data_IF_005709078804
#
_entry.id   IF_005709078804
#
_cell.length_a   1.000
_cell.length_b   1.000
_cell.length_c   1.000
_cell.angle_alpha   90.00
_cell.angle_beta   90.00
_cell.angle_gamma   90.00
#
_symmetry.space_group_name_H-M   'P 1'
#
loop_
_entity.id
_entity.type
_entity.pdbx_description
1 polymer ?
#
# COMPACT_ATOMS: atom_id res chain seq x y z
N UNK A 1 -38.38 -28.43 59.72
CA UNK A 1 -39.13 -27.15 59.42
C UNK A 1 -40.30 -27.38 58.19
N UNK A 2 -41.29 -27.18 58.36
CA UNK A 2 -42.11 -27.47 57.45
C UNK A 2 -42.27 -26.46 56.33
N UNK A 3 -41.78 -26.00 55.17
CA UNK A 3 -41.79 -24.78 54.10
C UNK A 3 -43.34 -24.60 54.16
N UNK A 4 -43.59 -23.71 54.71
CA UNK A 4 -45.53 -22.82 54.30
C UNK A 4 -45.04 -22.13 53.01
N UNK A 5 -46.04 -22.66 52.42
CA UNK A 5 -46.98 -22.02 51.09
C UNK A 5 -46.89 -20.86 51.19
N UNK A 6 -46.60 -19.77 50.71
CA UNK A 6 -46.76 -18.02 50.30
C UNK A 6 -48.14 -18.45 49.59
N UNK A 7 -49.44 -17.74 49.86
CA UNK A 7 -50.58 -17.56 49.35
C UNK A 7 -50.13 -16.26 48.72
N UNK A 8 -50.88 -15.15 47.57
CA UNK A 8 -50.98 -14.25 46.92
C UNK A 8 -51.67 -13.32 47.39
N UNK A 9 -52.35 -13.75 48.92
CA UNK A 9 -52.51 -12.43 50.06
C UNK A 9 -50.87 -12.47 50.94
N UNK A 10 -50.07 -12.94 50.86
CA UNK A 10 -48.77 -12.78 51.69
C UNK A 10 -48.03 -11.60 51.45
N UNK A 11 -48.60 -11.64 49.74
CA UNK A 11 -47.72 -10.58 49.06
C UNK A 11 -48.35 -9.22 48.59
N UNK A 12 -49.45 -9.45 48.60
CA UNK A 12 -50.57 -7.93 48.87
C UNK A 12 -50.25 -7.39 50.15
N UNK A 13 -49.72 -8.34 51.28
CA UNK A 13 -49.43 -7.62 52.43
C UNK A 13 -47.98 -6.89 52.65
N UNK A 14 -47.05 -7.29 51.33
CA UNK A 14 -45.95 -6.92 51.54
C UNK A 14 -45.75 -5.64 50.52
N UNK A 15 -46.65 -4.86 50.75
CA UNK A 15 -46.00 -2.97 50.00
C UNK A 15 -45.13 -2.51 51.42
N UNK A 16 -43.48 -3.20 51.55
CA UNK A 16 -42.87 -2.94 52.32
C UNK A 16 -43.34 -3.07 53.82
N UNK A 17 -42.07 -3.84 54.31
CA UNK A 17 -41.67 -3.94 55.94
C UNK A 17 -42.67 -4.43 57.26
N UNK A 18 -44.43 -4.48 56.91
CA UNK A 18 -44.94 -4.85 57.71
C UNK A 18 -45.81 -6.11 57.74
N UNK A 19 -45.04 -7.11 57.95
CA UNK A 19 -45.82 -8.51 58.33
C UNK A 19 -44.66 -9.65 59.07
N UNK A 20 -43.34 -8.89 59.82
CA UNK A 20 -43.18 -9.98 60.34
C UNK A 20 -43.70 -10.15 61.78
N UNK A 21 -44.83 -9.30 62.15
CA UNK A 21 -45.71 -10.12 63.38
C UNK A 21 -46.61 -10.86 63.37
N UNK A 22 -47.09 -11.54 62.53
CA UNK A 22 -48.36 -12.37 62.20
C UNK A 22 -48.54 -13.86 62.18
N UNK A 23 -46.67 -13.84 62.05
CA UNK A 23 -47.02 -15.32 61.58
C UNK A 23 -45.29 -16.33 62.06
N UNK A 24 -44.60 -15.78 63.06
CA UNK A 24 -44.04 -16.47 64.10
C UNK A 24 -42.28 -16.76 63.25
N UNK A 25 -42.62 -16.03 62.40
CA UNK A 25 -40.91 -16.40 61.92
C UNK A 25 -40.21 -15.39 61.36
N UNK A 26 -38.81 -15.37 61.26
CA UNK A 26 -37.55 -13.99 61.38
C UNK A 26 -38.13 -13.62 59.92
N UNK A 27 -37.87 -12.07 59.96
CA UNK A 27 -38.09 -11.30 58.94
C UNK A 27 -37.42 -11.43 57.92
N UNK A 28 -36.07 -11.69 58.24
CA UNK A 28 -35.41 -11.78 57.28
C UNK A 28 -35.02 -13.09 56.26
N UNK A 29 -35.90 -14.43 56.84
CA UNK A 29 -35.71 -15.82 56.03
C UNK A 29 -37.27 -15.41 55.57
N UNK A 30 -37.98 -14.60 55.46
CA UNK A 30 -39.28 -13.99 54.66
C UNK A 30 -39.12 -13.30 53.46
N UNK A 31 -38.27 -12.41 54.20
CA UNK A 31 -37.32 -11.22 52.93
C UNK A 31 -36.44 -12.05 51.82
N UNK A 32 -35.70 -13.19 52.01
CA UNK A 32 -35.17 -14.22 51.28
C UNK A 32 -36.26 -14.97 50.60
N UNK A 33 -36.70 -15.34 51.15
CA UNK A 33 -37.98 -16.24 50.35
C UNK A 33 -39.03 -15.41 49.08
N UNK A 34 -39.17 -14.39 49.51
CA UNK A 34 -39.73 -13.61 48.97
C UNK A 34 -39.15 -12.98 47.71
N UNK A 35 -37.60 -12.68 47.72
CA UNK A 35 -36.87 -12.00 46.68
C UNK A 35 -36.85 -13.71 46.08
N UNK A 36 -36.38 -14.70 46.46
CA UNK A 36 -36.48 -15.83 45.79
C UNK A 36 -37.79 -16.17 45.05
N UNK A 37 -38.60 -16.38 44.83
CA UNK A 37 -40.36 -16.51 44.27
C UNK A 37 -40.32 -15.58 43.87
N UNK A 38 -39.84 -14.20 43.72
CA UNK A 38 -39.90 -12.45 42.94
C UNK A 38 -38.74 -12.82 41.43
N UNK A 39 -37.38 -13.31 42.01
CA UNK A 39 -36.65 -14.03 40.60
C UNK A 39 -37.11 -15.05 39.69
N UNK A 40 -37.68 -16.33 40.46
CA UNK A 40 -38.19 -17.15 39.99
C UNK A 40 -39.54 -17.16 38.47
N UNK A 41 -40.05 -15.77 39.12
CA UNK A 41 -41.41 -15.39 38.36
C UNK A 41 -41.28 -14.42 37.24
N UNK A 42 -39.87 -13.94 37.24
CA UNK A 42 -38.99 -12.78 36.36
C UNK A 42 -38.33 -13.51 35.74
N UNK A 43 -37.59 -14.85 35.94
CA UNK A 43 -37.20 -15.63 34.98
C UNK A 43 -37.90 -16.67 34.47
N UNK A 44 -39.45 -17.02 34.48
CA UNK A 44 -40.24 -17.33 33.77
C UNK A 44 -40.40 -18.57 33.90
N UNK A 45 -39.57 -19.11 35.18
CA UNK A 45 -39.26 -20.74 35.92
C UNK A 45 -41.01 -20.83 36.17
N UNK A 46 -41.64 -20.04 36.71
CA UNK A 46 -42.91 -20.43 37.16
C UNK A 46 -43.52 -21.12 37.96
N UNK A 47 -42.62 -22.31 38.68
CA UNK A 47 -43.22 -23.11 39.35
C UNK A 47 -43.37 -22.79 41.48
N UNK A 48 -43.56 -21.70 41.59
CA UNK A 48 -43.85 -20.87 42.84
C UNK A 48 -45.20 -20.50 42.92
N UNK A 49 -46.24 -20.54 42.37
CA UNK A 49 -46.98 -19.82 42.20
C UNK A 49 -48.71 -20.57 42.53
N UNK A 50 -48.92 -20.92 43.99
CA UNK A 50 -49.87 -21.27 43.90
C UNK A 50 -51.19 -20.20 43.95
N UNK A 51 -52.24 -20.00 43.04
CA UNK A 51 -53.36 -19.18 43.32
C UNK A 51 -54.22 -20.05 44.28
N UNK A 52 -54.52 -19.12 44.99
CA UNK A 52 -55.95 -18.97 45.81
C UNK A 52 -57.02 -18.90 45.11
N UNK A 53 -58.16 -19.14 45.06
CA UNK A 53 -59.46 -19.30 44.74
C UNK A 53 -60.20 -18.04 44.53
N UNK A 54 -59.14 -16.99 45.43
CA UNK A 54 -59.68 -15.35 45.16
C UNK A 54 -59.37 -14.41 43.83
N UNK A 55 -60.80 -13.97 43.04
CA UNK A 55 -60.55 -13.04 41.33
C UNK A 55 -59.39 -11.82 42.19
N UNK A 56 -58.92 -11.73 42.93
CA UNK A 56 -58.35 -10.70 42.67
C UNK A 56 -56.76 -10.69 43.12
N UNK A 57 -56.25 -12.09 43.56
CA UNK A 57 -55.41 -12.59 43.65
C UNK A 57 -54.72 -13.58 42.41
N UNK A 58 -55.71 -13.81 41.29
CA UNK A 58 -55.44 -14.62 40.23
C UNK A 58 -55.29 -13.36 39.05
N UNK A 59 -55.69 -12.26 39.26
CA UNK A 59 -55.54 -10.72 38.38
C UNK A 59 -54.41 -10.40 38.41
N UNK A 60 -53.67 -10.54 40.05
CA UNK A 60 -52.91 -9.92 40.42
C UNK A 60 -51.13 -10.94 39.80
N UNK A 61 -51.70 -12.09 40.02
CA UNK A 61 -50.58 -13.10 39.42
C UNK A 61 -50.66 -13.23 37.80
N UNK A 62 -51.84 -12.86 37.44
CA UNK A 62 -51.67 -13.26 35.89
C UNK A 62 -50.98 -11.92 35.63
N UNK A 63 -51.03 -10.53 36.30
CA UNK A 63 -50.23 -9.46 35.69
C UNK A 63 -49.03 -9.43 35.39
N UNK A 64 -48.32 -10.22 36.98
CA UNK A 64 -46.94 -9.89 37.09
C UNK A 64 -46.53 -11.08 36.29
N UNK A 65 -47.40 -12.17 35.93
CA UNK A 65 -46.66 -13.53 34.66
C UNK A 65 -46.74 -12.30 33.43
N UNK A 66 -47.45 -11.68 33.06
CA UNK A 66 -47.50 -11.09 31.70
C UNK A 66 -46.48 -9.97 31.60
N UNK A 67 -45.55 -9.23 33.01
CA UNK A 67 -45.02 -8.40 33.23
C UNK A 67 -43.62 -8.90 32.87
N UNK A 68 -43.54 -9.96 33.59
CA UNK A 68 -42.20 -10.70 33.54
C UNK A 68 -41.90 -11.18 32.43
N UNK A 69 -43.11 -12.08 31.75
CA UNK A 69 -42.97 -12.19 30.45
C UNK A 69 -42.45 -11.27 29.10
N UNK A 70 -42.72 -10.01 29.21
CA UNK A 70 -42.25 -9.11 28.66
C UNK A 70 -41.28 -8.29 28.89
N UNK A 71 -40.72 -8.41 30.54
CA UNK A 71 -39.16 -8.55 30.46
C UNK A 71 -38.47 -9.39 29.90
N UNK A 72 -38.50 -10.47 30.17
CA UNK A 72 -37.48 -11.78 29.34
C UNK A 72 -37.60 -11.53 27.60
N UNK A 73 -39.01 -11.22 27.26
CA UNK A 73 -38.54 -10.98 25.84
C UNK A 73 -37.86 -10.00 25.24
N UNK A 74 -37.91 -8.51 26.17
CA UNK A 74 -37.12 -7.04 26.20
C UNK A 74 -35.41 -7.49 26.83
N UNK A 75 -35.03 -8.61 27.51
CA UNK A 75 -33.83 -8.96 27.54
C UNK A 75 -33.51 -9.91 26.81
N UNK A 76 -34.18 -10.80 25.86
CA UNK A 76 -33.92 -11.56 25.47
C UNK A 76 -33.15 -10.68 23.59
N UNK A 77 -34.24 -10.01 23.40
CA UNK A 77 -34.18 -8.91 22.74
C UNK A 77 -32.91 -7.86 22.53
N UNK A 78 -32.70 -7.49 23.88
CA UNK A 78 -31.42 -6.70 23.50
C UNK A 78 -30.40 -7.79 23.64
N UNK A 79 -30.16 -8.72 24.22
CA UNK A 79 -29.00 -9.47 24.02
C UNK A 79 -28.59 -10.53 22.90
N UNK A 80 -29.83 -10.69 21.77
CA UNK A 80 -29.77 -11.14 20.58
C UNK A 80 -29.08 -9.84 19.90
N UNK A 81 -29.54 -8.58 19.73
CA UNK A 81 -28.90 -7.15 19.23
C UNK A 81 -27.39 -6.76 19.57
N UNK A 82 -27.49 -6.75 20.77
CA UNK A 82 -26.11 -7.00 21.57
C UNK A 82 -25.02 -7.99 20.52
N UNK A 83 -25.66 -9.67 20.93
CA UNK A 83 -24.26 -10.28 20.54
C UNK A 83 -24.51 -10.12 18.88
N UNK A 84 -25.76 -9.83 17.87
CA UNK A 84 -26.03 -9.56 16.62
C UNK A 84 -24.57 -8.41 16.14
N UNK A 85 -24.39 -7.10 16.84
CA UNK A 85 -23.82 -6.17 17.05
C UNK A 85 -22.25 -6.29 17.01
N UNK A 86 -21.98 -7.57 17.85
CA UNK A 86 -20.72 -8.16 18.06
C UNK A 86 -20.20 -9.30 16.99
N UNK A 87 -20.90 -9.66 16.58
CA UNK A 87 -20.87 -11.10 15.30
C UNK A 87 -20.92 -10.17 14.12
N UNK A 88 -21.26 -9.24 13.55
CA UNK A 88 -21.37 -8.54 11.95
C UNK A 88 -20.02 -8.55 11.48
N UNK A 89 -19.45 -7.72 12.27
CA UNK A 89 -17.87 -7.92 11.59
C UNK A 89 -17.36 -9.03 11.29
N UNK A 90 -17.45 -10.16 12.16
CA UNK A 90 -16.59 -11.07 12.26
C UNK A 90 -17.24 -12.41 11.00
N UNK A 91 -19.06 -12.21 10.85
CA UNK A 91 -19.48 -12.53 10.22
C UNK A 91 -19.16 -11.86 8.60
N UNK A 92 -18.93 -10.78 8.39
CA UNK A 92 -18.63 -10.24 7.14
C UNK A 92 -17.70 -10.54 6.64
N UNK A 93 -16.49 -11.20 7.56
CA UNK A 93 -15.17 -11.72 7.49
C UNK A 93 -14.90 -12.74 7.06
N UNK A 94 -16.05 -13.73 7.61
CA UNK A 94 -15.89 -15.15 7.81
C UNK A 94 -16.55 -15.39 6.37
N UNK A 95 -17.56 -14.42 5.60
CA UNK A 95 -18.26 -14.97 4.43
C UNK A 95 -17.02 -14.40 2.94
N UNK A 96 -16.83 -13.26 3.31
CA UNK A 96 -15.77 -12.76 2.29
C UNK A 96 -14.37 -13.93 2.12
N UNK A 97 -13.81 -14.40 3.00
CA UNK A 97 -12.85 -15.56 3.33
C UNK A 97 -13.86 -16.80 2.79
N UNK A 98 -14.93 -17.44 2.90
CA UNK A 98 -15.37 -18.42 2.08
C UNK A 98 -15.63 -18.26 0.91
N UNK A 99 -16.28 -17.17 0.52
CA UNK A 99 -16.52 -16.55 -0.74
C UNK A 99 -14.99 -16.76 -1.81
N UNK A 100 -13.98 -16.08 -1.17
CA UNK A 100 -12.49 -16.54 -1.87
C UNK A 100 -11.98 -17.59 -2.04
N UNK A 101 -12.33 -18.31 -1.18
CA UNK A 101 -11.83 -20.13 -1.10
C UNK A 101 -12.59 -20.54 -2.28
N UNK A 102 -13.97 -20.57 -2.42
CA UNK A 102 -14.76 -21.23 -3.09
C UNK A 102 -14.65 -20.46 -4.80
N UNK A 103 -14.22 -19.39 -5.00
CA UNK A 103 -13.51 -19.08 -5.95
C UNK A 103 -12.74 -19.63 -6.15
N UNK A 104 -11.62 -19.50 -5.58
CA UNK A 104 -10.13 -19.78 -6.19
C UNK A 104 -10.46 -21.81 -6.31
N UNK A 105 -11.24 -22.48 -5.49
CA UNK A 105 -11.03 -23.82 -5.76
C UNK A 105 -12.09 -24.36 -7.17
N UNK A 106 -13.01 -23.25 -7.56
CA UNK A 106 -13.69 -23.25 -8.66
C UNK A 106 -12.91 -23.08 -10.04
N UNK A 107 -11.83 -22.13 -9.81
CA UNK A 107 -11.01 -21.70 -10.93
C UNK A 107 -9.69 -22.45 -11.02
N UNK A 108 -9.50 -23.47 -9.90
CA UNK A 108 -8.39 -24.57 -9.74
C UNK A 108 -7.25 -23.60 -9.80
N UNK A 109 -6.98 -22.76 -9.42
CA UNK A 109 -5.55 -22.44 -9.21
C UNK A 109 -4.29 -23.27 -8.46
N UNK A 110 -3.68 -22.88 -8.86
CA UNK A 110 -2.49 -23.88 -8.01
C UNK A 110 -2.29 -23.49 -6.56
N UNK A 111 -1.97 -23.94 -5.89
CA UNK A 111 -1.42 -24.12 -4.32
C UNK A 111 -1.15 -23.03 -3.57
N UNK A 112 0.01 -22.38 -4.85
CA UNK A 112 1.37 -21.29 -4.28
C UNK A 112 0.58 -20.13 -4.63
N UNK A 113 -0.37 -19.94 -5.27
CA UNK A 113 -1.03 -19.12 -5.88
C UNK A 113 -2.14 -18.59 -4.73
N UNK A 114 -2.94 -19.64 -4.41
CA UNK A 114 -4.20 -19.92 -3.32
C UNK A 114 -3.11 -19.22 -1.94
N UNK A 115 -2.16 -19.57 -1.52
CA UNK A 115 -1.52 -19.35 -0.28
C UNK A 115 -1.48 -17.48 -0.27
N UNK A 116 -0.65 -17.41 -1.45
CA UNK A 116 -0.69 -15.93 -1.81
C UNK A 116 -1.87 -14.79 -1.87
N UNK A 117 -2.50 -15.44 -2.02
CA UNK A 117 -3.97 -14.73 -1.73
C UNK A 117 -4.09 -14.69 -0.47
N UNK A 118 -4.65 -15.55 0.09
CA UNK A 118 -4.56 -15.95 1.27
C UNK A 118 -3.97 -14.88 2.41
N UNK A 119 -2.69 -14.72 2.08
CA UNK A 119 -1.60 -13.63 3.09
C UNK A 119 -1.86 -12.52 2.43
N UNK A 120 -2.19 -12.15 1.47
CA UNK A 120 -3.16 -10.82 0.90
C UNK A 120 -4.21 -10.21 1.82
N UNK A 121 -5.22 -10.77 1.76
CA UNK A 121 -6.58 -11.26 2.59
C UNK A 121 -6.16 -11.26 3.84
N UNK A 122 -5.47 -12.05 4.10
CA UNK A 122 -5.21 -11.76 5.59
C UNK A 122 -4.42 -10.14 6.35
N UNK A 123 -3.03 -9.59 5.67
CA UNK A 123 -2.52 -8.60 6.06
C UNK A 123 -3.67 -7.57 5.67
N UNK A 124 -4.60 -7.89 4.21
CA UNK A 124 -5.18 -6.54 4.43
C UNK A 124 -6.39 -6.25 5.16
N UNK A 125 -6.56 -7.60 5.75
CA UNK A 125 -7.95 -7.13 7.07
C UNK A 125 -6.61 -7.17 8.27
N UNK A 126 -6.40 -7.11 8.34
CA UNK A 126 -5.39 -6.76 9.81
C UNK A 126 -4.87 -5.46 9.59
N UNK A 127 -4.65 -4.43 8.37
CA UNK A 127 -4.60 -3.14 8.16
C UNK A 127 -5.37 -2.08 8.45
N UNK A 128 -6.78 -2.71 7.56
CA UNK A 128 -8.23 -2.30 7.65
C UNK A 128 -9.09 -2.93 8.04
N UNK A 129 -9.10 -3.38 8.87
CA UNK A 129 -10.05 -4.22 9.44
C UNK A 129 -11.21 -4.23 8.84
N UNK A 130 -11.32 -4.69 7.26
CA UNK A 130 -12.25 -5.01 6.70
C UNK A 130 -13.20 -3.34 5.98
N UNK A 131 -12.32 -2.14 6.84
CA UNK A 131 -12.80 -1.05 6.00
C UNK A 131 -12.48 -0.78 4.55
N UNK A 132 -13.29 -0.27 3.55
CA UNK A 132 -13.27 0.03 2.32
C UNK A 132 -12.82 1.46 2.28
N UNK A 133 -11.29 1.41 2.33
CA UNK A 133 -10.55 3.04 2.35
C UNK A 133 -11.71 4.21 1.59
N UNK A 134 -11.54 3.25 -0.17
CA UNK A 134 -12.05 3.83 -1.04
C UNK A 134 -13.77 4.95 -0.72
N UNK A 135 -14.33 3.41 -0.30
CA UNK A 135 -16.07 3.86 -0.40
C UNK A 135 -16.45 5.05 1.06
N UNK A 136 -15.28 4.52 1.92
CA UNK A 136 -15.35 5.16 3.32
C UNK A 136 -14.91 7.11 3.19
N UNK A 137 -13.71 7.13 2.14
CA UNK A 137 -13.75 8.66 1.80
C UNK A 137 -14.89 9.09 0.45
N UNK A 138 -15.28 8.01 -0.21
CA UNK A 138 -16.24 8.69 -1.16
C UNK A 138 -17.82 9.29 -0.56
N UNK A 139 -18.01 8.16 0.89
CA UNK A 139 -19.20 8.59 1.68
C UNK A 139 -18.99 10.49 1.83
N UNK A 140 -17.49 10.60 1.94
CA UNK A 140 -17.45 12.14 2.39
C UNK A 140 -17.99 13.61 1.34
N UNK A 141 -18.62 14.56 1.94
CA UNK A 141 -18.27 15.81 1.03
C UNK A 141 -16.83 16.07 0.19
N UNK A 142 -16.93 16.66 -0.88
CA UNK A 142 -15.96 16.70 -2.01
C UNK A 142 -15.00 17.40 -1.61
N UNK A 143 -15.19 18.81 -0.50
CA UNK A 143 -14.18 19.54 0.02
C UNK A 143 -13.35 18.44 0.85
N UNK A 144 -13.94 17.77 2.17
CA UNK A 144 -13.47 17.09 3.02
C UNK A 144 -12.61 15.77 2.22
N UNK A 145 -13.00 15.42 1.32
CA UNK A 145 -12.43 14.09 0.68
C UNK A 145 -10.89 14.99 0.16
N UNK A 146 -11.03 16.06 -0.41
CA UNK A 146 -9.94 16.62 -1.06
C UNK A 146 -8.71 17.09 0.05
N UNK A 147 -9.10 17.60 1.05
CA UNK A 147 -8.27 17.82 2.03
C UNK A 147 -7.56 16.59 2.28
N UNK A 148 -8.34 16.04 2.94
CA UNK A 148 -7.86 14.33 3.12
C UNK A 148 -7.00 13.93 2.81
N UNK A 149 -7.58 13.62 1.01
CA UNK A 149 -6.06 12.73 0.32
C UNK A 149 -4.66 13.68 -0.06
N UNK A 150 -5.34 15.21 0.01
CA UNK A 150 -4.45 16.26 0.22
C UNK A 150 -3.11 16.06 1.32
N UNK A 151 -3.80 16.04 2.47
CA UNK A 151 -3.00 15.42 3.70
C UNK A 151 -2.47 14.21 3.19
N UNK A 152 -2.68 13.11 3.05
CA UNK A 152 -2.26 11.90 2.98
C UNK A 152 -1.20 12.25 1.91
N UNK A 153 -1.10 12.44 0.68
CA UNK A 153 0.04 12.50 -0.93
C UNK A 153 0.68 13.50 -0.89
N UNK A 154 0.19 14.62 -0.46
CA UNK A 154 1.05 15.70 -0.74
C UNK A 154 2.43 15.79 -0.24
N UNK A 155 2.76 14.81 0.88
CA UNK A 155 4.22 15.20 1.36
C UNK A 155 4.95 13.87 0.25
N UNK A 156 4.43 12.78 -0.32
CA UNK A 156 5.14 11.82 -1.08
C UNK A 156 5.29 12.38 -2.95
N UNK A 157 3.75 13.06 -3.06
CA UNK A 157 3.97 13.91 -4.67
C UNK A 157 5.29 14.60 -4.39
N UNK A 158 5.41 15.55 -3.42
CA UNK A 158 6.69 16.72 -4.34
C UNK A 158 8.07 15.92 -3.47
N UNK A 159 8.25 14.80 -3.13
CA UNK A 159 9.83 14.16 -3.39
C UNK A 159 9.63 13.89 -4.54
N UNK A 160 8.80 13.66 -5.79
CA UNK A 160 9.12 14.09 -7.13
C UNK A 160 9.70 15.27 -7.54
N UNK A 161 10.65 15.56 -7.99
CA UNK A 161 11.29 16.68 -8.48
C UNK A 161 10.07 16.99 -9.71
N UNK A 162 9.90 17.03 -10.44
CA UNK A 162 9.09 17.23 -11.28
C UNK A 162 7.95 17.80 -10.79
N UNK A 163 7.04 17.30 -9.98
CA UNK A 163 5.55 17.52 -9.49
C UNK A 163 6.22 18.86 -8.32
N UNK A 164 7.65 18.80 -7.47
CA UNK A 164 7.85 20.00 -6.52
C UNK A 164 7.83 21.23 -7.29
N UNK A 165 8.15 21.23 -8.52
CA UNK A 165 8.05 22.83 -9.48
C UNK A 165 6.61 22.90 -10.05
N UNK A 166 5.46 22.31 -9.75
CA UNK A 166 3.94 22.60 -10.12
C UNK A 166 3.39 23.71 -9.49
N UNK A 167 1.85 24.19 -10.13
CA UNK A 167 1.47 25.05 -9.14
C UNK A 167 0.50 23.85 -8.17
N UNK A 168 0.27 24.53 -7.18
CA UNK A 168 -0.48 23.53 -5.95
C UNK A 168 -1.82 23.30 -6.51
N UNK A 169 -2.26 23.65 -7.56
CA UNK A 169 -3.90 23.45 -8.55
C UNK A 169 -3.23 21.85 -8.74
N UNK A 170 -2.42 21.41 -9.49
CA UNK A 170 -1.84 20.62 -10.45
C UNK A 170 -1.66 19.28 -9.16
N UNK A 171 -1.00 19.70 -8.54
CA UNK A 171 -0.59 19.16 -7.23
C UNK A 171 -1.76 18.51 -6.14
N UNK A 172 -2.89 19.40 -6.27
CA UNK A 172 -3.93 18.81 -6.20
C UNK A 172 -4.88 17.72 -6.78
N UNK A 173 -4.07 18.10 -8.24
CA UNK A 173 -5.24 17.20 -9.09
C UNK A 173 -4.76 15.82 -9.39
N UNK A 174 -3.34 16.02 -8.72
CA UNK A 174 -2.67 14.95 -8.55
C UNK A 174 -3.08 14.01 -7.24
N UNK A 175 -2.96 14.71 -5.88
CA UNK A 175 -3.22 14.08 -4.96
C UNK A 175 -4.71 13.71 -5.23
N UNK A 176 -5.75 14.02 -5.50
CA UNK A 176 -7.40 13.61 -6.22
C UNK A 176 -7.33 12.45 -7.12
N UNK A 177 -6.07 12.05 -7.66
CA UNK A 177 -6.23 11.19 -8.54
C UNK A 177 -5.34 9.76 -8.17
N UNK A 178 -4.68 9.72 -6.89
CA UNK A 178 -3.96 8.51 -6.24
C UNK A 178 -5.20 7.91 -5.66
N UNK A 179 -4.40 6.67 -5.78
CA UNK A 179 -5.41 5.82 -5.22
C UNK A 179 -4.46 4.78 -4.55
N UNK A 180 -5.17 4.22 -3.51
CA UNK A 180 -4.46 3.29 -2.27
C UNK A 180 -3.84 2.14 -2.63
N UNK A 181 -2.96 1.24 -3.04
CA UNK A 181 -2.38 0.24 -2.99
C UNK A 181 -1.91 -0.52 -1.76
N UNK A 182 -1.92 -2.08 -2.19
CA UNK A 182 -1.04 -2.75 -0.67
C UNK A 182 -0.50 -4.04 -1.59
N UNK A 183 0.61 -4.10 -1.61
CA UNK A 183 1.38 -5.31 -2.02
C UNK A 183 2.32 -5.92 -0.76
N UNK A 184 2.21 -7.34 -1.07
CA UNK A 184 2.62 -8.59 0.24
C UNK A 184 4.25 -8.64 -0.03
N UNK A 185 4.77 -9.23 0.76
CA UNK A 185 6.10 -9.73 0.81
C UNK A 185 6.19 -10.64 -0.61
N UNK A 186 7.42 -10.56 -1.50
CA UNK A 186 7.81 -10.99 -2.59
C UNK A 186 7.21 -11.19 -4.06
N UNK A 187 6.36 -10.13 -3.83
CA UNK A 187 5.38 -9.63 -4.79
C UNK A 187 5.92 -8.43 -6.16
N UNK A 188 6.00 -9.08 -7.19
CA UNK A 188 6.49 -8.01 -8.26
C UNK A 188 5.48 -7.29 -8.38
N UNK A 189 5.85 -5.49 -8.35
CA UNK A 189 5.15 -4.54 -8.59
C UNK A 189 5.19 -4.24 -10.49
N UNK A 190 6.66 -4.28 -10.77
CA UNK A 190 7.14 -3.79 -11.77
C UNK A 190 7.98 -4.62 -12.17
N UNK A 191 8.27 -5.40 -13.51
CA UNK A 191 9.10 -6.33 -13.94
C UNK A 191 9.91 -5.52 -15.11
N UNK A 192 11.36 -5.79 -15.43
CA UNK A 192 11.78 -4.98 -16.12
C UNK A 192 11.38 -5.27 -17.85
N UNK A 193 11.50 -4.74 -18.70
CA UNK A 193 10.65 -5.00 -20.11
C UNK A 193 9.01 -4.89 -19.78
N UNK A 194 8.36 -5.09 -19.29
CA UNK A 194 6.71 -5.18 -18.91
C UNK A 194 6.16 -3.74 -18.70
N UNK A 195 5.40 -3.25 -19.27
CA UNK A 195 4.61 -2.04 -19.69
C UNK A 195 4.91 -1.15 -18.64
N UNK A 196 4.96 -0.03 -18.33
CA UNK A 196 4.72 0.41 -16.87
C UNK A 196 3.23 1.31 -17.19
N UNK A 197 2.04 0.50 -16.11
CA UNK A 197 0.93 1.07 -15.98
C UNK A 197 0.36 2.63 -15.30
N UNK A 198 1.10 2.15 -13.81
CA UNK A 198 1.51 3.13 -12.82
C UNK A 198 2.75 3.31 -11.97
N UNK A 199 2.60 4.83 -11.59
CA UNK A 199 3.60 4.94 -10.77
C UNK A 199 3.09 4.80 -9.37
N UNK A 200 4.25 4.38 -8.44
CA UNK A 200 4.10 3.83 -7.24
C UNK A 200 4.78 4.98 -6.01
N UNK A 201 3.75 5.48 -5.16
CA UNK A 201 4.62 6.20 -4.29
C UNK A 201 4.73 5.18 -2.90
N UNK A 202 5.60 4.93 -2.01
CA UNK A 202 5.77 3.93 -0.96
C UNK A 202 5.19 5.15 0.51
N UNK A 203 4.65 4.92 0.99
CA UNK A 203 4.03 5.12 2.31
C UNK A 203 4.96 4.51 3.82
N UNK A 204 4.46 3.44 3.64
CA UNK A 204 5.17 2.20 4.48
C UNK A 204 6.03 1.05 3.76
N UNK A 205 7.07 0.36 4.32
CA UNK A 205 7.49 -1.01 3.72
C UNK A 205 8.73 -0.62 3.15
N UNK A 206 9.40 -1.82 2.34
CA UNK A 206 10.54 -2.08 1.80
C UNK A 206 10.40 -2.45 0.39
N UNK A 207 11.03 -2.05 -0.14
CA UNK A 207 11.18 -2.27 -1.92
C UNK A 207 12.23 -2.83 -2.29
N UNK A 208 12.88 -3.76 -3.52
CA UNK A 208 13.77 -3.87 -3.89
C UNK A 208 13.95 -3.72 -5.67
N UNK A 209 14.38 -2.80 -5.92
CA UNK A 209 14.87 -2.08 -7.38
C UNK A 209 16.09 -3.08 -7.78
N UNK A 210 15.99 -4.14 -8.95
CA UNK A 210 17.38 -4.66 -9.31
C UNK A 210 17.16 -4.54 -11.28
N UNK A 211 17.74 -3.96 -11.71
CA UNK A 211 18.13 -3.87 -13.15
C UNK A 211 19.20 -4.63 -13.64
N UNK A 212 19.25 -5.05 -15.05
CA UNK A 212 20.12 -5.74 -16.07
C UNK A 212 20.44 -5.19 -17.09
N UNK A 213 20.04 -4.01 -17.32
CA UNK A 213 20.05 -2.72 -18.73
C UNK A 213 20.06 -3.58 -19.53
N UNK A 214 18.40 -4.43 -19.65
CA UNK A 214 18.58 -5.28 -20.90
C UNK A 214 19.04 -6.31 -21.13
N UNK A 215 19.84 -6.50 -20.15
CA UNK A 215 20.24 -8.19 -19.87
C UNK A 215 21.94 -7.85 -20.49
N UNK A 216 22.60 -6.91 -20.44
CA UNK A 216 24.27 -6.66 -20.53
C UNK A 216 24.78 -7.28 -19.83
N UNK A 217 25.88 -8.55 -20.39
CA UNK A 217 26.85 -9.25 -19.12
C UNK A 217 27.11 -8.04 -18.21
N UNK A 218 27.47 -8.08 -17.08
CA UNK A 218 28.63 -7.61 -15.96
C UNK A 218 27.79 -6.02 -15.83
N UNK A 219 26.76 -6.18 -15.97
CA UNK A 219 25.57 -4.81 -15.66
C UNK A 219 24.51 -5.08 -15.15
N UNK A 220 24.76 -5.38 -13.08
CA UNK A 220 23.56 -5.71 -11.93
C UNK A 220 23.30 -4.45 -11.23
N UNK A 221 22.67 -3.67 -11.27
CA UNK A 221 22.25 -2.89 -10.26
C UNK A 221 21.29 -3.12 -8.89
N UNK A 222 21.66 -3.56 -7.83
CA UNK A 222 20.43 -3.13 -7.10
C UNK A 222 20.52 -2.17 -5.67
N UNK A 223 19.03 -1.60 -5.58
CA UNK A 223 18.98 -0.40 -4.84
C UNK A 223 17.68 -0.91 -4.05
N UNK A 224 17.49 -0.52 -2.90
CA UNK A 224 16.60 -0.50 -2.03
C UNK A 224 15.78 0.53 -1.98
N UNK A 225 14.72 0.51 -1.81
CA UNK A 225 13.70 2.10 -2.08
C UNK A 225 12.61 1.62 -0.56
N UNK A 226 12.38 2.90 0.00
CA UNK A 226 12.17 3.08 1.65
C UNK A 226 10.82 3.80 1.67
N UNK A 227 10.35 4.08 2.51
CA UNK A 227 9.44 4.83 3.03
C UNK A 227 9.51 6.50 2.05
N UNK A 228 8.52 6.94 1.37
CA UNK A 228 8.68 8.18 0.87
C UNK A 228 9.30 8.11 -0.49
N UNK A 229 10.04 7.04 -0.87
CA UNK A 229 10.76 6.95 -2.25
C UNK A 229 9.49 6.39 -3.58
N UNK A 230 9.66 6.46 -4.46
CA UNK A 230 8.76 6.09 -5.92
C UNK A 230 9.51 5.63 -6.67
N UNK A 231 8.79 4.40 -7.74
CA UNK A 231 8.94 3.40 -8.92
C UNK A 231 7.89 4.22 -9.86
N UNK A 232 8.60 3.88 -11.56
CA UNK A 232 7.32 3.82 -12.19
C UNK A 232 7.89 5.44 -12.79
N UNK A 233 8.92 5.94 -12.82
CA UNK A 233 9.24 7.40 -13.17
C UNK A 233 9.39 7.29 -14.61
N UNK A 234 9.39 6.01 -15.31
CA UNK A 234 9.45 5.90 -16.67
C UNK A 234 8.19 6.62 -17.29
N UNK A 235 7.22 6.77 -16.88
CA UNK A 235 5.74 6.83 -16.80
C UNK A 235 5.84 8.55 -17.07
N UNK A 236 6.22 9.39 -16.30
CA UNK A 236 6.88 10.92 -16.08
C UNK A 236 7.26 11.40 -17.54
N UNK A 237 8.51 10.69 -18.30
CA UNK A 237 8.69 11.21 -19.75
C UNK A 237 7.08 10.91 -20.45
N UNK A 238 7.08 9.72 -20.55
CA UNK A 238 5.71 9.45 -21.40
C UNK A 238 4.52 10.50 -21.08
N UNK A 239 3.83 10.62 -19.88
CA UNK A 239 2.90 11.64 -19.79
C UNK A 239 3.37 13.24 -20.54
N UNK A 240 4.71 13.41 -20.38
CA UNK A 240 4.76 14.60 -21.20
C UNK A 240 5.17 15.02 -23.07
N UNK A 241 5.64 13.53 -23.21
CA UNK A 241 5.53 13.38 -24.54
C UNK A 241 4.27 13.98 -25.54
N UNK A 242 3.83 14.86 -26.56
CA UNK A 242 3.19 14.54 -26.46
C UNK A 242 2.53 13.79 -27.89
N UNK A 243 4.17 13.41 -28.93
CA UNK A 243 3.99 11.82 -29.20
C UNK A 243 3.67 10.96 -28.86
N UNK A 244 3.58 10.48 -27.75
CA UNK A 244 3.14 9.50 -26.94
C UNK A 244 2.10 8.68 -27.25
N UNK A 245 2.07 7.79 -27.95
CA UNK A 245 0.56 7.61 -28.48
C UNK A 245 -0.19 6.36 -27.04
N UNK A 246 -0.91 5.18 -27.37
CA UNK A 246 -1.40 4.30 -26.10
C UNK A 246 -0.44 3.38 -25.70
N UNK A 247 0.77 3.45 -26.54
CA UNK A 247 1.85 2.78 -26.16
C UNK A 247 2.20 2.85 -24.31
N UNK A 248 2.48 2.31 -23.53
CA UNK A 248 3.12 2.61 -22.63
C UNK A 248 4.82 2.50 -22.56
N UNK A 249 5.42 3.02 -21.77
CA UNK A 249 6.71 2.65 -22.19
C UNK A 249 7.23 1.44 -21.16
N UNK A 250 8.23 0.66 -21.53
CA UNK A 250 8.88 -0.59 -20.57
C UNK A 250 9.46 -0.22 -19.75
N UNK A 251 9.47 -0.98 -18.44
CA UNK A 251 10.25 -0.75 -17.16
C UNK A 251 11.74 -0.65 -17.36
N UNK A 252 13.03 -0.30 -16.60
CA UNK A 252 14.23 -0.06 -16.96
C UNK A 252 14.49 -1.10 -15.47
N UNK A 253 13.87 -1.70 -15.14
CA UNK A 253 14.29 -2.18 -13.51
C UNK A 253 13.01 -3.32 -13.08
N UNK A 254 13.32 -3.91 -12.55
CA UNK A 254 12.62 -4.91 -11.91
C UNK A 254 12.23 -4.82 -9.96
N UNK A 255 11.12 -4.32 -9.88
CA UNK A 255 10.93 -3.63 -8.27
C UNK A 255 10.38 -5.00 -7.86
N UNK A 256 10.73 -5.33 -6.59
CA UNK A 256 9.89 -6.43 -5.80
C UNK A 256 9.54 -5.91 -4.19
N UNK A 257 8.17 -6.67 -3.21
CA UNK A 257 8.70 -6.11 -2.30
C UNK A 257 9.58 -7.13 -1.44
N UNK A 258 10.01 -6.56 -0.65
CA UNK A 258 10.76 -7.21 0.57
C UNK A 258 9.92 -7.10 2.05
N UNK A 259 9.00 -6.60 2.09
CA UNK A 259 8.19 -6.77 3.13
C UNK A 259 6.40 -6.51 2.56
N UNK A 260 5.70 -6.63 3.41
CA UNK A 260 4.22 -5.97 3.06
C UNK A 260 4.41 -4.55 2.94
N UNK A 261 4.17 -4.09 1.88
CA UNK A 261 4.25 -2.31 1.23
C UNK A 261 2.32 -2.15 1.27
N UNK A 262 2.72 -0.40 2.24
CA UNK A 262 1.64 -0.19 1.58
C UNK A 262 2.14 1.76 1.04
N UNK A 263 1.29 1.22 -0.10
CA UNK A 263 1.58 2.86 -0.97
C UNK A 263 0.53 3.32 -1.44
N UNK A 264 0.51 4.73 -2.58
CA UNK A 264 -0.42 5.31 -3.79
C UNK A 264 0.54 4.52 -4.58
N UNK A 265 -0.91 4.25 -5.76
CA UNK A 265 -0.31 4.33 -6.99
C UNK A 265 -1.24 5.55 -7.96
N UNK A 266 -0.71 6.20 -8.91
CA UNK A 266 -1.41 7.03 -10.03
C UNK A 266 -0.87 6.39 -11.05
N UNK A 267 -2.55 5.58 -11.94
CA UNK A 267 -2.54 5.50 -12.85
C UNK A 267 -2.03 5.94 -14.46
N UNK A 268 -0.84 5.59 -15.37
CA UNK A 268 -0.68 6.22 -16.66
C UNK A 268 -1.65 7.03 -17.27
N UNK A 269 -2.86 7.12 -17.29
CA UNK A 269 -4.01 7.21 -17.92
C UNK A 269 -4.27 9.12 -17.12
N UNK A 270 -4.44 8.98 -15.95
CA UNK A 270 -4.38 10.08 -15.31
C UNK A 270 -3.56 10.89 -14.78
N UNK A 271 -1.95 10.36 -14.81
CA UNK A 271 -0.95 11.08 -15.31
C UNK A 271 -0.56 12.14 -16.34
N UNK A 272 -1.24 11.21 -17.03
CA UNK A 272 -1.16 11.48 -19.01
C UNK A 272 -2.48 12.67 -18.86
N UNK A 273 -3.46 13.03 -18.72
CA UNK A 273 -4.94 13.95 -18.00
C UNK A 273 -3.62 14.97 -17.13
N UNK A 274 -3.23 14.90 -16.30
CA UNK A 274 -2.54 15.84 -15.38
C UNK A 274 -1.32 16.51 -16.59
N UNK A 275 -0.71 15.67 -16.71
CA UNK A 275 0.93 16.09 -17.83
C UNK A 275 0.02 17.00 -18.67
N UNK A 276 -0.90 16.68 -19.27
CA UNK A 276 -1.74 17.36 -20.64
C UNK A 276 -1.79 18.89 -20.28
N UNK A 277 -2.28 19.29 -19.09
CA UNK A 277 -2.55 20.59 -18.42
C UNK A 277 -1.52 21.61 -18.38
N UNK A 278 -0.53 20.58 -17.66
CA UNK A 278 0.79 21.31 -17.23
C UNK A 278 1.69 22.02 -18.52
N UNK A 279 1.80 21.00 -19.40
CA UNK A 279 2.54 21.38 -20.43
C UNK A 279 2.09 22.51 -21.26
N UNK A 280 1.14 23.19 -21.37
CA UNK A 280 0.38 23.87 -21.74
C UNK A 280 1.08 24.98 -21.07
N UNK A 281 1.70 24.99 -19.66
CA UNK A 281 1.83 26.19 -18.92
C UNK A 281 3.33 26.32 -18.81
N UNK A 282 4.36 25.33 -18.82
CA UNK A 282 5.44 25.39 -18.36
C UNK A 282 7.04 25.10 -18.95
N UNK A 283 6.39 24.86 -21.11
CA UNK A 283 7.38 23.78 -21.52
C UNK A 283 8.71 24.60 -21.59
N UNK A 284 9.34 25.43 -20.82
CA UNK A 284 10.70 25.51 -20.95
C UNK A 284 11.47 24.81 -19.47
N UNK A 285 10.63 24.87 -18.66
CA UNK A 285 11.27 24.81 -17.59
C UNK A 285 11.13 23.18 -16.95
N UNK A 286 9.99 22.42 -17.79
CA UNK A 286 9.86 21.23 -17.89
C UNK A 286 10.75 20.67 -18.63
N UNK A 287 11.22 20.96 -19.74
CA UNK A 287 12.39 20.48 -20.19
C UNK A 287 13.60 20.55 -19.33
N UNK A 288 14.11 21.15 -18.83
CA UNK A 288 15.32 21.37 -17.90
C UNK A 288 15.23 20.25 -17.01
N UNK A 289 14.03 20.35 -16.03
CA UNK A 289 13.88 19.35 -15.04
C UNK A 289 13.94 18.12 -15.61
N UNK A 290 13.37 17.70 -16.88
CA UNK A 290 13.08 16.48 -17.46
C UNK A 290 14.36 16.01 -17.68
N UNK A 291 15.50 16.43 -18.25
CA UNK A 291 16.75 16.61 -18.52
C UNK A 291 17.58 16.21 -17.60
N UNK A 292 17.27 16.69 -16.32
CA UNK A 292 18.08 16.71 -15.31
C UNK A 292 17.67 15.12 -14.51
N UNK A 293 16.55 14.99 -14.48
CA UNK A 293 15.67 13.99 -13.08
C UNK A 293 15.68 12.76 -13.76
N UNK A 294 15.47 12.61 -15.29
CA UNK A 294 15.71 11.39 -16.29
C UNK A 294 16.60 10.57 -16.00
N UNK A 295 16.95 9.44 -15.42
CA UNK A 295 17.82 8.16 -15.81
C UNK A 295 18.57 8.08 -16.74
N UNK A 296 17.93 7.75 -17.97
CA UNK A 296 18.30 8.01 -19.54
C UNK A 296 18.93 9.04 -20.04
N UNK A 297 18.81 10.04 -19.36
CA UNK A 297 19.74 11.47 -19.70
C UNK A 297 20.60 11.77 -18.76
N UNK A 298 20.81 11.08 -17.66
CA UNK A 298 21.75 10.84 -17.10
C UNK A 298 22.81 9.70 -17.03
N UNK A 299 22.48 8.48 -18.20
CA UNK A 299 23.29 7.36 -18.49
C UNK A 299 23.81 8.01 -19.65
N UNK A 300 23.59 8.52 -20.43
CA UNK A 300 23.46 9.02 -21.70
C UNK A 300 24.85 9.93 -21.64
N UNK A 301 24.63 11.01 -20.64
CA UNK A 301 25.19 12.50 -20.12
C UNK A 301 26.26 11.87 -19.88
N UNK A 302 26.54 10.78 -18.82
CA UNK A 302 27.60 10.09 -18.18
C UNK A 302 28.84 9.40 -19.37
N UNK A 303 28.00 8.37 -19.91
CA UNK A 303 28.51 7.37 -20.88
C UNK A 303 29.03 8.88 -22.07
N UNK A 304 28.55 9.63 -22.84
CA UNK A 304 28.94 10.49 -23.52
C UNK A 304 30.00 11.34 -22.97
N UNK A 305 29.99 11.96 -21.59
CA UNK A 305 31.41 12.51 -21.00
C UNK A 305 32.39 11.71 -21.29
N UNK A 306 32.16 10.35 -20.59
CA UNK A 306 33.09 9.09 -20.35
C UNK A 306 34.09 8.57 -21.62
N UNK A 307 33.08 8.93 -22.61
CA UNK A 307 33.47 8.73 -24.47
C UNK A 307 34.38 9.80 -24.92
N UNK A 308 34.29 10.76 -24.75
CA UNK A 308 34.24 12.26 -24.89
C UNK A 308 35.51 12.74 -23.82
N UNK A 309 35.91 12.28 -22.84
CA UNK A 309 37.45 12.20 -22.37
C UNK A 309 38.09 11.00 -22.54
N UNK A 310 37.99 9.91 -23.04
CA UNK A 310 38.49 9.15 -23.67
C UNK A 310 38.97 8.93 -24.81
N UNK A 311 38.09 10.03 -25.64
CA UNK A 311 39.02 10.44 -27.06
C UNK A 311 39.93 11.82 -26.99
N UNK A 312 39.65 12.32 -25.38
CA UNK A 312 40.80 13.29 -25.19
C UNK A 312 42.12 12.89 -24.74
N UNK A 313 41.92 11.58 -23.78
CA UNK A 313 43.13 11.55 -23.64
C UNK A 313 44.21 10.50 -24.45
N UNK A 314 42.99 10.05 -25.65
CA UNK A 314 43.62 8.86 -26.71
C UNK A 314 44.22 10.48 -27.63
N UNK A 315 43.68 11.60 -27.86
CA UNK A 315 44.91 12.71 -28.56
C UNK A 315 45.70 12.99 -27.52
N UNK A 316 45.60 13.27 -26.14
CA UNK A 316 46.91 14.09 -25.76
C UNK A 316 47.67 12.50 -26.08
N UNK A 317 47.50 11.29 -25.62
CA UNK A 317 48.83 10.27 -25.80
C UNK A 317 49.41 10.33 -27.53
N UNK A 318 48.48 10.81 -28.27
CA UNK A 318 49.07 10.68 -29.56
C UNK A 318 49.96 11.71 -29.90
N UNK A 319 49.19 13.29 -29.21
CA UNK A 319 50.49 14.38 -29.55
C UNK A 319 51.57 13.99 -28.55
N UNK A 320 51.66 13.54 -27.32
CA UNK A 320 52.93 13.19 -26.55
C UNK A 320 54.07 11.82 -27.51
N UNK A 321 53.18 10.81 -28.46
CA UNK A 321 53.92 10.12 -28.85
C UNK A 321 54.67 10.69 -30.22
N UNK A 322 53.80 11.89 -31.00
CA UNK A 322 54.49 12.75 -31.99
C UNK A 322 55.66 13.55 -31.12
N UNK A 323 55.68 13.91 -30.35
CA UNK A 323 56.89 14.73 -29.69
C UNK A 323 57.93 14.31 -29.03
N UNK A 324 58.02 12.83 -29.05
CA UNK A 324 58.49 11.33 -28.85
C UNK A 324 59.25 11.39 -29.98
N UNK A 325 58.24 11.16 -31.32
CA UNK A 325 59.24 11.05 -32.35
C UNK A 325 60.36 12.16 -32.99
N UNK A 326 59.27 13.27 -32.86
CA UNK A 326 60.14 14.78 -33.39
C UNK A 326 61.39 14.58 -32.26
N UNK A 327 61.51 14.33 -30.99
CA UNK A 327 62.85 14.57 -30.36
C UNK A 327 63.74 13.60 -30.58
N UNK A 328 63.03 11.91 -30.87
CA UNK A 328 64.21 11.15 -31.94
C UNK A 328 64.52 11.26 -33.07
N UNK A 329 63.85 11.82 -33.85
CA UNK A 329 64.40 12.63 -35.45
C UNK A 329 65.54 13.31 -34.79
N UNK A 330 65.48 14.33 -34.09
CA UNK A 330 66.52 15.05 -33.52
C UNK A 330 67.93 14.42 -33.24
N UNK A 331 67.82 13.28 -32.64
CA UNK A 331 68.96 12.63 -31.27
C UNK A 331 69.11 11.33 -32.23
N UNK A 332 69.24 11.77 -33.87
CA UNK A 332 69.60 10.50 -34.55
C UNK A 332 71.04 10.29 -34.33
N UNK A 333 71.82 9.78 -33.28
CA UNK A 333 73.50 8.83 -33.42
C UNK A 333 73.94 7.89 -32.80
N UNK A 334 72.84 7.46 -31.35
CA UNK A 334 73.27 6.89 -30.38
C UNK A 334 72.37 6.05 -29.41
N UNK A 335 70.99 5.20 -29.59
CA UNK A 335 70.20 5.03 -28.46
C UNK A 335 69.42 4.05 -29.10
N UNK A 336 69.67 3.73 -30.37
CA UNK A 336 69.18 2.08 -30.96
C UNK A 336 68.71 0.80 -29.84
N UNK A 337 69.76 0.55 -29.14
CA UNK A 337 70.06 -0.43 -28.63
C UNK A 337 68.90 -0.83 -27.42
N UNK A 338 69.16 0.64 -26.74
CA UNK A 338 68.23 0.67 -25.20
C UNK A 338 66.74 1.12 -25.62
N UNK A 339 66.02 0.91 -26.60
CA UNK A 339 64.54 1.35 -27.30
C UNK A 339 64.20 -0.03 -27.30
N UNK A 340 64.42 -0.73 -28.18
CA UNK A 340 64.20 -2.24 -28.65
C UNK A 340 63.34 -2.78 -27.47
N UNK A 341 64.04 -3.38 -26.24
CA UNK A 341 63.90 -3.67 -24.57
C UNK A 341 62.76 -2.91 -24.17
N UNK A 342 62.42 -1.31 -24.24
CA UNK A 342 61.58 -0.94 -23.80
C UNK A 342 60.15 -0.41 -24.41
N UNK A 343 60.18 -1.00 -25.94
CA UNK A 343 59.14 -0.99 -26.72
C UNK A 343 58.43 -2.10 -26.97
N UNK A 344 59.14 -3.83 -26.88
CA UNK A 344 58.72 -4.91 -26.26
C UNK A 344 57.90 -4.77 -25.24
N UNK A 345 58.62 -3.95 -24.05
CA UNK A 345 57.65 -4.26 -23.04
C UNK A 345 56.15 -3.60 -23.37
N UNK A 346 56.65 -2.15 -23.61
CA UNK A 346 55.57 -0.98 -24.24
C UNK A 346 53.87 -2.13 -24.79
N UNK A 347 55.00 -3.11 -25.64
CA UNK A 347 53.75 -3.91 -26.75
C UNK A 347 53.23 -4.71 -26.16
N UNK A 348 53.60 -5.12 -24.89
CA UNK A 348 53.50 -6.69 -24.02
C UNK A 348 51.99 -5.74 -23.61
N UNK A 349 52.19 -4.79 -22.46
CA UNK A 349 51.69 -4.14 -22.01
C UNK A 349 50.13 -3.33 -22.25
N UNK A 350 50.33 -3.10 -23.72
CA UNK A 350 49.48 -2.67 -24.55
C UNK A 350 48.41 -3.83 -25.22
N UNK A 351 49.40 -4.93 -24.99
CA UNK A 351 48.27 -5.99 -26.07
C UNK A 351 46.83 -6.49 -24.63
N UNK A 352 47.43 -6.51 -23.21
CA UNK A 352 46.58 -6.50 -22.04
C UNK A 352 45.70 -5.82 -22.23
N UNK A 353 46.14 -4.15 -22.49
CA UNK A 353 45.02 -3.17 -22.72
C UNK A 353 44.33 -3.03 -23.70
N UNK A 354 44.66 -4.13 -25.00
CA UNK A 354 43.72 -4.37 -25.89
C UNK A 354 42.98 -5.13 -25.98
N UNK A 355 42.89 -6.69 -24.84
CA UNK A 355 42.06 -7.59 -24.50
C UNK A 355 41.10 -7.37 -23.89
N UNK A 356 41.36 -5.80 -22.36
CA UNK A 356 40.38 -4.94 -21.53
C UNK A 356 39.50 -3.94 -22.87
N UNK A 357 40.03 -3.55 -24.02
CA UNK A 357 39.31 -2.89 -24.51
C UNK A 357 38.29 -3.10 -25.55
N UNK A 358 38.46 -4.68 -26.40
CA UNK A 358 37.60 -5.26 -26.76
C UNK A 358 36.02 -5.64 -26.36
N UNK A 359 35.78 -4.84 -25.23
CA UNK A 359 33.93 -4.87 -24.77
C UNK A 359 33.74 -3.39 -25.73
N UNK A 360 33.04 -3.65 -26.84
CA UNK A 360 32.15 -2.63 -27.67
C UNK A 360 31.37 -2.21 -27.36
N UNK A 361 31.39 -1.05 -26.63
CA UNK A 361 30.15 -0.52 -25.65
C UNK A 361 29.92 0.19 -27.36
N UNK A 362 28.36 -0.22 -27.34
CA UNK A 362 27.78 0.41 -28.43
C UNK A 362 27.09 1.93 -27.90
N UNK A 363 27.29 2.65 -28.61
CA UNK A 363 26.97 4.49 -28.27
C UNK A 363 25.54 4.01 -27.19
N UNK A 364 25.70 4.50 -26.47
CA UNK A 364 23.86 4.35 -25.74
C UNK A 364 22.96 5.59 -26.96
N UNK A 365 22.02 5.07 -27.75
CA UNK A 365 21.56 5.98 -28.37
C UNK A 365 21.12 7.21 -27.62
N UNK A 366 20.86 8.75 -28.36
CA UNK A 366 20.90 10.07 -27.51
C UNK A 366 19.12 9.71 -27.35
N UNK A 367 18.63 9.71 -26.08
CA UNK A 367 17.54 9.76 -25.94
C UNK A 367 16.84 10.54 -27.14
N UNK A 368 15.17 10.32 -27.05
CA UNK A 368 14.52 10.95 -27.82
C UNK A 368 14.24 12.47 -26.93
N UNK A 369 14.84 13.72 -27.42
CA UNK A 369 14.12 14.69 -26.69
C UNK A 369 12.39 14.82 -26.89
N UNK A 370 12.17 15.22 -25.64
CA UNK A 370 10.34 15.34 -25.70
C UNK A 370 10.02 17.11 -26.61
N UNK A 371 9.16 16.19 -27.61
CA UNK A 371 9.26 17.33 -28.87
C UNK A 371 7.93 18.30 -27.85
N UNK A 372 7.99 19.60 -27.73
CA UNK A 372 7.07 20.15 -26.91
C UNK A 372 6.34 21.40 -27.62
N UNK A 373 6.40 21.17 -29.06
CA UNK A 373 5.66 21.79 -30.32
C UNK A 373 4.33 22.18 -29.71
N UNK A 374 3.75 23.48 -30.25
CA UNK A 374 2.12 23.43 -30.43
C UNK A 374 2.32 23.49 -31.60
N UNK A 375 1.46 22.43 -32.14
CA UNK A 375 1.31 22.28 -33.39
C UNK A 375 0.06 22.96 -33.53
N UNK A 376 -0.10 23.80 -34.64
CA UNK A 376 -1.39 25.01 -34.13
C UNK A 376 -2.90 24.24 -34.27
#
# INVERSE_FOLDING_TARGET
>A
MRVQSLTVRDWRRCGATRCASASGQNPFDYGIYSSAVTSEVISTLGQGLKTTIYTGESLFAISLATFGLILMAMLIGNIQTYLQSLTVRLEEMRVKRRDSEQWMHHRLLPQELRERVRRYDQYKWVNTRGVDEEALVQNLPKDLRRDIKRHLCLGLVRRVPLFDNMDERLLDAICERLKPALYTERTYIIREGDPVDQMVFIIRGSLESITTDGGRSGFFNRSMLQESDFCGEELLTWALDPKSGVSLPSSTRTVMALSEVEAFALHAEELKFVAGQFRRMHSKQVQHTFRFYSQQWRTWAATYIQAAWRRHLKRKAAELRRKEEEEEGRSSSFKTTILVSRFAAKMHMQRSKRDEEVMIHVPVPKPREPDFGIDD
#
